data_IF_069371531214
#
_entry.id   IF_069371531214
#
_cell.length_a   1.000
_cell.length_b   1.000
_cell.length_c   1.000
_cell.angle_alpha   90.00
_cell.angle_beta   90.00
_cell.angle_gamma   90.00
#
_symmetry.space_group_name_H-M   'P 1'
#
loop_
_entity.id
_entity.type
_entity.pdbx_description
1 polymer ?
#
# COMPACT_ATOMS: atom_id res chain seq x y z
N UNK A 1 5.01 -0.91 10.17
CA UNK A 1 5.18 -2.11 9.50
C UNK A 1 6.58 -1.86 8.91
N UNK A 2 5.76 -1.37 7.69
CA UNK A 2 6.78 -1.21 6.40
C UNK A 2 8.12 -0.01 6.66
N UNK A 3 8.31 1.14 7.22
CA UNK A 3 9.03 1.62 7.17
C UNK A 3 9.80 1.14 9.17
N UNK A 4 9.18 0.45 9.86
CA UNK A 4 9.97 -0.01 10.49
C UNK A 4 10.93 -1.19 9.95
N UNK A 5 10.17 -2.18 9.23
CA UNK A 5 11.07 -3.23 8.56
C UNK A 5 12.09 -2.80 7.69
N UNK A 6 11.50 -1.70 7.09
CA UNK A 6 12.99 -1.21 6.07
C UNK A 6 14.36 -0.59 6.95
N UNK A 7 14.19 -0.30 7.94
CA UNK A 7 14.77 0.24 9.05
C UNK A 7 16.05 -0.97 9.76
N UNK A 8 14.80 -1.85 10.01
CA UNK A 8 15.77 -3.22 10.37
C UNK A 8 16.50 -4.24 9.62
N UNK A 9 16.18 -4.11 7.92
CA UNK A 9 16.59 -4.76 7.14
C UNK A 9 17.86 -3.83 6.89
N UNK A 10 17.69 -2.55 6.22
CA UNK A 10 19.15 -1.30 5.93
C UNK A 10 19.58 -1.08 7.13
N UNK A 11 19.30 -1.61 8.42
CA UNK A 11 20.26 -0.88 9.17
C UNK A 11 20.41 0.52 9.44
N UNK A 12 19.47 0.82 9.49
CA UNK A 12 19.31 2.38 9.45
C UNK A 12 18.89 2.79 11.08
N UNK A 13 19.44 3.37 11.35
CA UNK A 13 19.48 3.94 13.16
C UNK A 13 19.01 5.33 13.06
N UNK A 14 19.76 6.15 12.51
CA UNK A 14 19.35 7.72 12.25
C UNK A 14 18.63 8.09 11.25
N UNK A 15 17.46 8.42 11.81
CA UNK A 15 16.34 8.60 10.77
C UNK A 15 15.45 9.65 10.86
N UNK A 16 15.17 10.69 11.06
CA UNK A 16 14.47 11.24 11.86
C UNK A 16 13.17 11.54 11.14
N UNK A 17 13.20 11.21 9.86
CA UNK A 17 12.11 11.45 9.29
C UNK A 17 11.03 10.21 9.44
N UNK A 18 11.77 8.95 9.19
CA UNK A 18 11.25 7.82 9.57
C UNK A 18 10.68 7.82 11.30
N UNK A 19 11.37 8.65 11.73
CA UNK A 19 11.27 8.43 13.33
C UNK A 19 9.83 9.12 13.60
N UNK A 20 9.48 10.38 12.89
CA UNK A 20 8.29 10.90 12.85
C UNK A 20 7.62 10.69 12.10
N UNK A 21 7.25 9.54 11.45
CA UNK A 21 6.54 8.52 10.61
C UNK A 21 5.72 7.26 11.58
N UNK A 22 6.84 6.86 11.90
CA UNK A 22 6.68 5.94 12.59
C UNK A 22 5.56 6.24 14.31
N UNK A 23 6.05 7.30 14.65
CA UNK A 23 4.88 8.24 15.39
C UNK A 23 4.07 8.30 15.07
N UNK A 24 3.73 8.81 13.96
CA UNK A 24 2.43 9.10 13.10
C UNK A 24 1.73 8.11 12.82
N UNK A 25 2.36 7.35 12.22
CA UNK A 25 1.63 6.06 12.14
C UNK A 25 1.08 4.82 13.40
N UNK A 26 1.20 5.14 14.62
CA UNK A 26 0.17 4.43 15.48
C UNK A 26 -0.83 4.35 15.14
N UNK A 27 -1.28 5.07 14.37
CA UNK A 27 -2.68 5.04 14.35
C UNK A 27 -3.21 5.03 12.92
N UNK A 28 -2.18 5.36 11.94
CA UNK A 28 -2.20 4.93 10.76
C UNK A 28 -2.36 3.38 10.02
N UNK A 29 -2.41 3.68 9.00
CA UNK A 29 -2.65 1.68 8.55
C UNK A 29 -1.04 1.24 8.57
N UNK A 30 -1.53 -0.12 8.66
CA UNK A 30 -0.40 -1.00 8.89
C UNK A 30 0.26 -1.65 7.43
N UNK A 31 -0.61 -1.67 6.85
CA UNK A 31 -0.69 -1.93 5.24
C UNK A 31 -2.11 -1.79 4.73
N UNK A 32 -1.90 -2.71 3.56
CA UNK A 32 -3.01 -2.33 2.47
C UNK A 32 -3.17 -4.32 1.40
N UNK A 33 -4.59 -4.22 1.80
CA UNK A 33 -5.04 -5.89 0.98
C UNK A 33 -6.29 -5.43 -0.01
N UNK A 34 -5.63 -6.36 -1.15
CA UNK A 34 -6.35 -6.13 -2.82
C UNK A 34 -7.64 -6.89 -2.39
N UNK A 35 -8.86 -6.27 -2.70
CA UNK A 35 -10.07 -7.09 -2.79
C UNK A 35 -9.89 -7.92 -4.16
N UNK A 36 -10.92 -8.94 -4.16
CA UNK A 36 -11.26 -9.55 -5.44
C UNK A 36 -10.79 -9.37 -6.74
N UNK A 37 -11.36 -8.20 -6.98
CA UNK A 37 -11.63 -7.27 -7.88
C UNK A 37 -10.40 -6.82 -8.74
N UNK A 38 -9.45 -6.65 -7.87
CA UNK A 38 -8.11 -5.70 -7.79
C UNK A 38 -8.55 -4.07 -8.39
N UNK A 39 -9.02 -3.40 -7.89
CA UNK A 39 -9.02 -2.35 -8.51
C UNK A 39 -8.73 -0.93 -7.53
N UNK A 40 -8.47 -1.32 -6.13
CA UNK A 40 -7.89 -0.70 -5.10
C UNK A 40 -7.05 -1.07 -4.40
N UNK A 41 -5.84 -0.81 -3.76
CA UNK A 41 -5.80 -1.12 -2.21
C UNK A 41 -6.47 -0.42 -1.19
N UNK A 42 -6.78 -1.51 -0.34
CA UNK A 42 -7.60 -0.66 0.63
C UNK A 42 -6.59 -0.84 2.16
N UNK A 43 -6.48 0.14 2.65
CA UNK A 43 -6.47 0.11 3.81
C UNK A 43 -6.77 -0.87 5.01
N UNK A 44 -5.18 -1.36 5.43
CA UNK A 44 -6.03 -2.44 6.65
C UNK A 44 -5.02 -1.93 8.38
N UNK A 45 -6.09 -1.39 9.06
CA UNK A 45 -5.78 -1.19 10.55
C UNK A 45 -5.64 -2.38 11.42
N UNK A 46 -5.03 -2.53 12.42
CA UNK A 46 -4.78 -3.38 13.44
C UNK A 46 -6.24 -4.24 14.23
N UNK A 47 -7.34 -3.00 14.26
CA UNK A 47 -8.25 -3.83 14.93
C UNK A 47 -9.40 -4.51 13.71
N UNK A 48 -9.34 -4.52 12.30
CA UNK A 48 -9.30 -5.11 10.99
C UNK A 48 -9.29 -6.28 11.36
N UNK A 49 -8.43 -6.83 11.37
CA UNK A 49 -7.74 -8.41 11.31
C UNK A 49 -8.35 -9.05 12.68
N UNK A 50 -8.85 -8.96 14.07
CA UNK A 50 -9.90 -9.57 14.98
C UNK A 50 -11.14 -9.92 14.42
N UNK A 51 -11.93 -9.11 13.37
CA UNK A 51 -13.37 -9.45 13.37
C UNK A 51 -14.13 -9.80 11.91
N UNK A 52 -12.63 -9.36 10.70
CA UNK A 52 -12.81 -9.95 9.79
C UNK A 52 -12.27 -11.61 9.35
N UNK A 53 -11.61 -11.82 10.14
CA UNK A 53 -11.08 -13.42 10.31
C UNK A 53 -12.17 -14.72 10.36
N UNK A 54 -12.96 -14.33 10.64
CA UNK A 54 -14.45 -15.12 11.52
C UNK A 54 -15.61 -14.63 10.35
N UNK A 55 -15.84 -14.61 9.25
CA UNK A 55 -16.50 -15.33 7.74
C UNK A 55 -15.45 -15.76 6.94
N UNK A 56 -15.25 -16.64 7.45
CA UNK A 56 -15.05 -18.03 6.89
C UNK A 56 -16.86 -18.45 6.35
N UNK A 57 -17.18 -17.40 5.00
CA UNK A 57 -18.81 -18.16 4.13
C UNK A 57 -17.99 -19.29 3.77
N UNK A 58 -18.33 -20.45 4.87
CA UNK A 58 -17.82 -22.02 4.09
C UNK A 58 -18.41 -22.32 2.88
N UNK A 59 -18.77 -21.51 2.51
CA UNK A 59 -19.56 -21.92 0.59
C UNK A 59 -18.51 -20.70 -0.25
N UNK A 60 -17.18 -20.02 0.28
CA UNK A 60 -16.84 -19.75 -0.83
C UNK A 60 -15.97 -20.50 -0.97
N UNK A 61 -16.16 -21.53 -2.11
CA UNK A 61 -14.12 -22.02 -2.71
C UNK A 61 -13.29 -21.17 -3.09
N UNK A 62 -13.00 -20.24 -2.53
CA UNK A 62 -12.22 -19.96 -2.96
C UNK A 62 -11.71 -18.55 -1.55
N UNK A 63 -10.61 -19.12 -0.58
CA UNK A 63 -10.56 -18.26 0.48
C UNK A 63 -10.12 -16.82 -0.48
N UNK A 64 -10.18 -15.62 0.46
CA UNK A 64 -9.89 -14.12 -0.17
C UNK A 64 -8.27 -14.61 0.13
N UNK A 65 -7.56 -14.82 -1.19
CA UNK A 65 -6.04 -15.42 -0.75
C UNK A 65 -5.17 -14.06 -0.35
N UNK A 66 -5.60 -12.52 -0.23
CA UNK A 66 -4.64 -11.87 0.66
C UNK A 66 -4.87 -11.15 1.60
N UNK A 67 -4.87 -11.51 2.77
CA UNK A 67 -4.57 -10.69 4.28
C UNK A 67 -3.89 -9.91 4.39
N UNK A 68 -3.46 -8.79 4.26
CA UNK A 68 -2.01 -8.40 5.04
C UNK A 68 -1.68 -8.77 6.55
N UNK A 69 -0.54 -9.41 6.44
CA UNK A 69 -0.28 -9.27 8.15
C UNK A 69 0.88 -9.43 8.69
N UNK A 70 0.62 -8.13 9.64
CA UNK A 70 1.90 -7.43 10.05
C UNK A 70 2.91 -8.17 10.37
N UNK A 71 4.28 -8.53 10.02
CA UNK A 71 4.92 -9.44 10.07
C UNK A 71 6.10 -8.49 10.57
N UNK A 72 7.36 -8.99 11.16
CA UNK A 72 8.77 -8.30 11.42
C UNK A 72 9.85 -8.63 10.83
N UNK A 73 10.38 -8.08 9.61
CA UNK A 73 11.75 -8.64 9.01
C UNK A 73 12.89 -8.43 9.38
N UNK A 74 13.63 -9.31 9.75
CA UNK A 74 15.23 -9.12 10.37
C UNK A 74 15.98 -9.48 8.96
N UNK A 75 15.21 -9.83 7.87
CA UNK A 75 16.18 -10.21 6.27
C UNK A 75 15.72 -10.27 5.15
N UNK A 76 16.05 -10.14 4.13
CA UNK A 76 15.21 -9.52 2.77
C UNK A 76 13.94 -10.75 2.54
N UNK A 77 12.61 -10.49 2.14
CA UNK A 77 11.52 -11.24 2.76
C UNK A 77 12.02 -12.23 1.31
N UNK A 78 11.00 -13.23 1.01
CA UNK A 78 10.11 -14.00 0.06
C UNK A 78 9.58 -13.38 -0.87
N UNK A 79 10.07 -13.69 -2.35
CA UNK A 79 8.45 -13.24 -3.42
C UNK A 79 7.41 -12.77 -3.01
N UNK A 80 6.63 -13.87 -2.49
CA UNK A 80 5.26 -14.38 -1.57
C UNK A 80 5.14 -13.08 -0.49
N UNK A 81 5.45 -13.39 0.42
CA UNK A 81 5.81 -11.60 1.65
C UNK A 81 5.86 -11.06 0.59
N UNK A 82 6.53 -10.15 -0.31
CA UNK A 82 6.88 -8.86 -0.37
C UNK A 82 4.87 -8.67 -1.36
N UNK A 83 4.74 -9.91 -1.54
CA UNK A 83 3.10 -9.54 -2.68
C UNK A 83 2.47 -9.10 -1.79
N UNK A 84 1.89 -9.99 -0.67
CA UNK A 84 1.12 -9.28 0.69
C UNK A 84 1.29 -8.79 1.62
N UNK A 85 2.81 -8.51 1.88
CA UNK A 85 2.89 -7.68 2.96
C UNK A 85 3.46 -6.07 2.29
N UNK A 86 3.66 -5.71 1.21
CA UNK A 86 4.38 -4.50 0.55
C UNK A 86 3.34 -3.59 -0.24
N UNK A 87 1.93 -4.32 0.36
CA UNK A 87 0.94 -3.02 -0.85
C UNK A 87 0.75 -1.96 -0.13
N UNK A 88 0.54 -0.65 -0.61
CA UNK A 88 0.18 0.24 -0.33
C UNK A 88 -0.86 0.68 -0.27
N UNK A 89 -1.79 1.74 0.72
CA UNK A 89 -3.04 2.29 0.60
C UNK A 89 -3.42 2.76 -0.54
N UNK A 90 -3.99 2.65 -0.67
CA UNK A 90 -4.44 4.02 -2.25
C UNK A 90 -5.10 5.23 -0.92
N UNK A 91 -4.59 6.12 -1.77
CA UNK A 91 -5.10 7.76 -0.76
C UNK A 91 -6.40 8.12 -1.40
N UNK A 92 -6.29 8.07 -2.99
CA UNK A 92 -6.46 8.95 -4.14
C UNK A 92 -6.50 8.30 -5.27
N UNK A 93 -7.69 8.40 -5.67
CA UNK A 93 -7.97 8.52 -7.52
C UNK A 93 -8.07 9.79 -8.14
N UNK A 94 -7.31 9.65 -9.43
CA UNK A 94 -7.77 11.16 -9.98
C UNK A 94 -8.04 10.65 -11.82
N UNK A 95 -9.03 11.60 -11.97
CA UNK A 95 -9.87 11.36 -13.31
C UNK A 95 -9.75 12.87 -13.76
N UNK A 96 -9.60 12.58 -15.12
CA UNK A 96 -9.57 13.52 -16.14
C UNK A 96 -9.55 13.78 -17.80
N UNK A 97 -7.97 12.71 -17.74
CA UNK A 97 -7.92 12.46 -19.23
C UNK A 97 -8.88 11.41 -19.67
N UNK A 98 -9.45 11.69 -20.97
CA UNK A 98 -10.11 10.73 -21.83
C UNK A 98 -9.74 9.74 -22.51
N UNK A 99 -8.53 9.20 -22.42
CA UNK A 99 -7.00 8.35 -23.05
C UNK A 99 -6.29 7.86 -21.98
N UNK A 100 -5.54 6.96 -22.47
CA UNK A 100 -4.22 6.81 -21.61
C UNK A 100 -3.58 7.35 -21.41
N UNK A 101 -3.25 8.03 -20.07
CA UNK A 101 -1.78 8.63 -19.46
C UNK A 101 -0.25 7.81 -19.96
N UNK A 102 -0.03 8.39 -20.15
CA UNK A 102 1.80 7.99 -20.57
C UNK A 102 2.59 8.80 -20.26
N UNK A 103 2.99 9.84 -19.47
CA UNK A 103 3.74 10.31 -18.91
C UNK A 103 2.98 11.09 -17.52
N UNK A 104 4.14 11.22 -16.27
CA UNK A 104 3.67 12.26 -15.37
C UNK A 104 4.85 12.58 -14.81
N UNK A 105 5.13 13.62 -14.20
CA UNK A 105 6.07 14.47 -13.16
C UNK A 105 5.22 15.36 -12.22
N UNK A 106 6.08 15.29 -11.09
CA UNK A 106 5.33 15.28 -9.82
C UNK A 106 7.13 17.17 -9.78
N UNK A 107 6.74 18.23 -9.46
CA UNK A 107 7.30 19.14 -9.36
C UNK A 107 8.39 18.98 -7.97
N UNK A 108 9.01 19.72 -7.99
CA UNK A 108 10.56 19.12 -6.70
C UNK A 108 10.09 19.42 -5.51
N UNK A 109 8.84 20.32 -5.23
CA UNK A 109 8.64 20.38 -3.89
C UNK A 109 7.41 20.53 -3.97
N UNK A 110 6.74 19.13 -4.68
CA UNK A 110 5.54 18.64 -4.32
C UNK A 110 4.50 18.94 -4.46
N UNK A 111 4.01 20.10 -4.94
CA UNK A 111 2.58 21.31 -5.29
C UNK A 111 1.55 20.41 -6.57
N UNK A 112 2.50 20.38 -7.29
CA UNK A 112 2.08 20.49 -8.84
C UNK A 112 2.44 18.59 -9.39
N UNK A 113 1.17 18.22 -9.67
CA UNK A 113 1.37 16.70 -10.98
C UNK A 113 1.24 17.47 -11.87
N UNK A 114 1.92 16.98 -12.97
CA UNK A 114 1.69 17.15 -14.26
C UNK A 114 1.28 15.72 -15.11
N UNK A 115 -0.07 15.70 -15.75
CA UNK A 115 0.10 14.08 -16.29
C UNK A 115 -0.30 14.76 -17.97
N UNK A 116 0.28 13.52 -18.82
CA UNK A 116 0.01 13.47 -20.01
C UNK A 116 -0.93 12.49 -20.78
N UNK A 117 -1.99 12.93 -21.63
CA UNK A 117 -2.23 11.56 -22.34
C UNK A 117 -2.67 12.16 -24.09
N UNK A 118 -3.40 11.16 -24.90
CA UNK A 118 -3.19 11.16 -26.31
C UNK A 118 -4.27 12.43 -26.21
N UNK A 119 -3.52 13.60 -27.57
CA UNK A 119 -4.82 14.25 -27.32
C UNK A 119 -5.83 13.61 -28.47
N UNK A 120 -7.10 14.60 -28.33
CA UNK A 120 -8.24 14.09 -29.01
C UNK A 120 -8.56 14.32 -30.42
N UNK A 121 -7.96 15.64 -30.63
CA UNK A 121 -7.62 16.00 -32.17
C UNK A 121 -6.21 15.68 -32.41
N UNK A 122 -5.78 15.95 -33.52
CA UNK A 122 -4.73 16.47 -34.44
C UNK A 122 -3.72 18.08 -34.08
#
# INVERSE_FOLDING_TARGET
NFVDNFRRICQVSDDDEGDTISCSNQFGPKGASVPSLGLSNKAVYNDDNLEQAISVDKRNPYPEESHFVATDFTEPPTEETLLQNTLWPEIQKLYGHGYEVYSLAASPDGKFLASACKSTKP
#
